data_IF_729370025117
#
_entry.id   IF_729370025117
#
_cell.length_a   1.000
_cell.length_b   1.000
_cell.length_c   1.000
_cell.angle_alpha   90.00
_cell.angle_beta   90.00
_cell.angle_gamma   90.00
#
_symmetry.space_group_name_H-M   'P 1'
#
loop_
_entity.id
_entity.type
_entity.pdbx_description
1 polymer ?
#
# COMPACT_ATOMS: atom_id res chain seq x y z
N UNK A 1 -9.67 0.30 1.36
CA UNK A 1 -8.43 1.35 1.62
C UNK A 1 -7.64 1.67 2.40
N UNK A 2 -8.40 1.73 3.78
CA UNK A 2 -8.47 2.33 4.85
C UNK A 2 -7.37 1.06 5.51
N UNK A 3 -7.78 0.02 5.29
CA UNK A 3 -7.00 -1.47 5.94
C UNK A 3 -5.88 -1.44 5.42
N UNK A 4 -5.54 -1.32 3.84
CA UNK A 4 -4.09 -1.46 3.41
C UNK A 4 -3.44 -0.25 3.65
N UNK A 5 -3.44 0.95 3.80
CA UNK A 5 -2.46 2.12 4.63
C UNK A 5 -2.02 1.78 5.58
N UNK A 6 -3.10 1.61 6.72
CA UNK A 6 -2.99 0.94 8.08
C UNK A 6 -1.53 -0.81 7.83
N UNK A 7 -2.21 -1.52 7.31
CA UNK A 7 -1.36 -2.63 7.09
C UNK A 7 0.39 -1.82 7.13
N UNK A 8 0.43 -1.52 5.54
CA UNK A 8 1.60 -0.67 5.72
C UNK A 8 2.20 -0.03 6.47
N UNK A 9 1.73 0.65 7.23
CA UNK A 9 2.45 1.79 7.95
C UNK A 9 2.67 0.83 9.33
N UNK A 10 1.68 -0.21 9.74
CA UNK A 10 2.30 -0.89 10.90
C UNK A 10 3.00 -1.55 10.61
N UNK A 11 3.24 -2.52 9.88
CA UNK A 11 4.17 -3.19 9.20
C UNK A 11 5.85 -2.07 9.18
N UNK A 12 6.07 -1.34 8.73
CA UNK A 12 7.39 -0.24 9.12
C UNK A 12 7.39 -0.06 10.57
N UNK A 13 6.60 0.01 11.26
CA UNK A 13 6.30 0.53 12.53
C UNK A 13 6.95 -0.23 13.48
N UNK A 14 6.49 -1.22 13.28
CA UNK A 14 6.80 -2.87 13.97
C UNK A 14 8.35 -3.28 13.94
N UNK A 15 9.10 -2.83 12.43
CA UNK A 15 10.53 -3.32 12.47
C UNK A 15 10.86 -2.15 13.25
N UNK A 16 10.93 -1.00 13.07
CA UNK A 16 11.50 0.56 13.67
C UNK A 16 11.38 -0.17 15.34
N UNK A 17 10.32 -0.74 15.75
CA UNK A 17 10.05 -1.34 16.96
C UNK A 17 11.20 -2.07 17.70
N UNK A 18 10.79 -2.99 16.52
CA UNK A 18 12.16 -4.16 17.29
C UNK A 18 13.38 -3.66 17.08
N UNK A 19 13.93 -3.13 16.19
CA UNK A 19 15.42 -2.60 16.21
C UNK A 19 15.40 -1.70 17.30
N UNK A 20 14.75 -0.80 17.80
CA UNK A 20 14.74 -0.34 18.39
C UNK A 20 14.82 -0.86 20.22
N UNK A 21 14.08 -2.07 20.31
CA UNK A 21 14.40 -2.94 21.38
C UNK A 21 15.42 -3.53 21.61
N UNK A 22 15.95 -4.37 20.25
CA UNK A 22 17.15 -5.25 19.90
C UNK A 22 18.48 -3.85 20.22
N UNK A 23 18.54 -2.51 19.95
CA UNK A 23 19.68 -1.22 20.26
C UNK A 23 19.40 -1.47 22.10
N UNK A 24 18.23 -1.38 22.95
CA UNK A 24 18.22 -1.21 23.95
C UNK A 24 19.04 -2.34 24.98
N UNK A 25 18.88 -3.77 24.07
CA UNK A 25 19.24 -5.05 24.69
C UNK A 25 20.58 -5.14 24.72
N UNK A 26 20.76 -4.07 23.22
CA UNK A 26 22.76 -4.96 23.05
C UNK A 26 23.47 -3.46 23.96
N UNK A 27 22.75 -2.36 24.60
CA UNK A 27 23.31 -1.46 25.35
C UNK A 27 22.72 -1.59 26.61
N UNK A 28 23.74 -2.80 27.41
CA UNK A 28 23.63 -3.40 28.45
C UNK A 28 23.49 -2.28 29.82
N UNK A 29 22.03 -1.81 29.54
CA UNK A 29 21.69 -0.59 30.94
C UNK A 29 21.02 -1.62 32.13
N UNK A 30 22.31 -2.15 32.53
CA UNK A 30 22.18 -2.47 34.24
C UNK A 30 22.51 -1.18 35.03
N UNK A 31 21.71 -1.03 36.08
CA UNK A 31 20.94 -0.23 36.61
C UNK A 31 20.72 0.91 37.03
N UNK A 32 19.39 1.16 35.50
CA UNK A 32 18.04 2.36 35.51
C UNK A 32 17.15 1.95 35.92
N UNK A 33 15.98 2.75 36.61
CA UNK A 33 15.33 3.04 36.94
C UNK A 33 13.71 2.07 35.86
N UNK A 34 13.33 1.59 35.61
CA UNK A 34 12.18 1.09 34.95
C UNK A 34 11.18 2.36 33.44
N UNK A 35 11.02 3.18 34.83
CA UNK A 35 10.79 4.49 34.02
C UNK A 35 11.81 5.41 33.04
N UNK A 36 12.86 5.51 33.57
CA UNK A 36 13.84 5.77 32.97
C UNK A 36 14.45 5.09 31.44
N UNK A 37 14.52 4.17 31.45
CA UNK A 37 14.64 3.08 30.65
C UNK A 37 13.20 2.63 29.05
N UNK A 38 12.16 3.26 30.26
CA UNK A 38 11.26 3.49 29.05
C UNK A 38 11.42 4.56 28.46
N UNK A 39 11.59 5.74 29.30
CA UNK A 39 11.33 7.09 28.21
C UNK A 39 12.71 7.13 27.53
N UNK A 40 13.94 6.56 28.00
CA UNK A 40 14.99 6.24 26.84
C UNK A 40 14.74 5.42 25.82
N UNK A 41 13.73 4.34 25.54
CA UNK A 41 13.03 3.93 24.39
C UNK A 41 12.16 5.10 23.24
N UNK A 42 11.48 5.81 24.63
CA UNK A 42 10.68 6.58 23.47
C UNK A 42 11.17 7.28 23.13
N UNK A 43 12.29 8.09 23.66
CA UNK A 43 13.30 8.91 22.92
C UNK A 43 14.19 8.47 21.66
N UNK A 44 14.88 7.32 21.67
CA UNK A 44 15.41 6.46 20.85
C UNK A 44 14.77 6.05 19.42
N UNK A 45 13.07 5.53 19.82
CA UNK A 45 12.67 5.11 18.99
C UNK A 45 11.74 6.54 18.32
N UNK A 46 11.49 7.58 18.97
CA UNK A 46 10.92 8.88 18.28
C UNK A 46 12.39 9.57 17.50
N UNK A 47 13.41 9.53 17.89
CA UNK A 47 14.43 9.62 17.01
C UNK A 47 14.78 9.09 15.89
N UNK A 48 14.81 8.04 15.69
CA UNK A 48 14.81 6.65 14.51
C UNK A 48 13.28 6.74 13.99
N UNK A 49 12.18 7.32 14.18
CA UNK A 49 10.95 7.20 13.26
C UNK A 49 11.73 8.64 12.69
N UNK A 50 11.34 9.67 13.35
CA UNK A 50 11.63 11.27 12.49
C UNK A 50 12.97 11.23 11.77
N UNK A 51 13.71 11.08 12.56
CA UNK A 51 14.63 11.10 11.74
C UNK A 51 15.05 10.27 10.21
N UNK A 52 14.73 9.14 10.08
CA UNK A 52 14.22 8.22 8.84
C UNK A 52 12.95 9.03 8.04
N UNK A 53 12.21 9.58 8.65
CA UNK A 53 11.12 10.40 7.88
C UNK A 53 11.65 11.27 7.15
N UNK A 54 11.98 11.99 8.30
CA UNK A 54 12.79 13.12 7.48
C UNK A 54 13.76 12.91 6.17
N UNK A 55 14.77 11.89 6.26
CA UNK A 55 15.27 11.57 5.09
C UNK A 55 14.71 11.06 4.28
N UNK A 56 13.94 10.43 4.14
CA UNK A 56 12.89 9.54 3.20
C UNK A 56 12.35 10.75 2.24
N UNK A 57 11.41 11.41 3.23
CA UNK A 57 10.87 12.57 2.53
C UNK A 57 11.99 13.57 1.65
N UNK A 58 12.85 13.54 2.56
CA UNK A 58 14.07 14.64 1.85
C UNK A 58 14.44 13.79 0.05
N UNK A 59 14.91 12.59 0.26
CA UNK A 59 15.36 11.89 -0.80
C UNK A 59 14.24 11.89 -2.01
N UNK A 60 12.92 11.58 -1.21
CA UNK A 60 11.79 11.63 -2.23
C UNK A 60 11.56 12.83 -3.19
N UNK A 61 11.68 14.43 -2.41
CA UNK A 61 11.30 15.27 -2.83
C UNK A 61 12.96 15.95 -3.51
N UNK A 62 13.87 15.21 -3.42
CA UNK A 62 15.31 15.56 -4.31
C UNK A 62 14.80 14.61 -5.44
N UNK A 63 14.57 13.58 -5.70
CA UNK A 63 14.13 12.99 -7.15
C UNK A 63 13.27 13.49 -7.68
N UNK A 64 11.87 14.10 -7.48
CA UNK A 64 10.98 15.14 -7.74
C UNK A 64 11.95 16.19 -8.63
N UNK A 65 12.75 16.66 -7.83
CA UNK A 65 13.31 18.08 -8.34
C UNK A 65 14.44 17.73 -9.59
N UNK A 66 15.18 16.52 -9.42
CA UNK A 66 16.17 15.90 -10.30
C UNK A 66 14.96 15.90 -11.64
N UNK A 67 14.06 15.06 -11.49
CA UNK A 67 13.24 14.48 -12.67
C UNK A 67 12.42 15.89 -13.33
N UNK A 68 12.16 16.82 -12.37
CA UNK A 68 11.31 17.82 -12.69
C UNK A 68 12.74 19.01 -13.56
N UNK A 69 14.10 19.05 -13.12
CA UNK A 69 15.05 19.73 -14.16
C UNK A 69 15.26 18.87 -15.50
N UNK A 70 15.96 17.55 -15.42
CA UNK A 70 16.19 17.11 -16.11
C UNK A 70 14.84 16.37 -17.17
N UNK A 71 14.49 16.93 -18.27
CA UNK A 71 13.89 16.37 -19.32
C UNK A 71 14.52 15.07 -19.92
N UNK A 72 13.81 14.04 -19.09
CA UNK A 72 14.50 12.55 -19.76
C UNK A 72 13.16 11.57 -20.60
N UNK A 73 12.32 12.54 -20.87
CA UNK A 73 11.01 12.30 -21.79
C UNK A 73 11.03 11.07 -22.53
N UNK A 74 12.41 11.88 -23.43
CA UNK A 74 12.56 10.98 -24.63
C UNK A 74 13.58 9.43 -24.63
N UNK A 75 13.76 9.30 -23.30
CA UNK A 75 14.34 7.85 -22.63
C UNK A 75 13.91 7.53 -21.96
N UNK A 76 12.84 6.64 -21.59
CA UNK A 76 11.80 6.19 -20.95
C UNK A 76 12.22 4.87 -19.64
N UNK A 77 13.70 4.62 -20.47
CA UNK A 77 14.56 3.47 -19.51
C UNK A 77 15.37 4.15 -18.99
N UNK A 78 15.73 5.21 -19.10
CA UNK A 78 16.86 6.47 -18.40
C UNK A 78 15.94 6.63 -17.09
N UNK A 79 14.70 7.21 -17.22
CA UNK A 79 13.55 7.53 -16.59
C UNK A 79 13.49 6.47 -15.57
N UNK A 80 13.11 5.48 -16.09
CA UNK A 80 12.70 3.93 -15.38
C UNK A 80 14.02 3.85 -14.27
N UNK A 81 15.19 3.68 -14.72
CA UNK A 81 16.26 3.63 -14.11
C UNK A 81 16.88 4.50 -12.54
N UNK A 82 16.82 5.63 -12.96
CA UNK A 82 17.02 6.38 -11.84
C UNK A 82 15.70 6.64 -10.97
N UNK A 83 14.67 5.83 -11.48
CA UNK A 83 13.32 6.10 -10.34
C UNK A 83 13.89 4.65 -9.28
N UNK A 84 14.29 3.66 -9.55
CA UNK A 84 15.16 2.54 -9.02
C UNK A 84 16.17 2.90 -8.13
N UNK A 85 16.97 3.74 -8.69
CA UNK A 85 18.07 4.08 -8.25
C UNK A 85 17.46 4.89 -6.71
N UNK A 86 16.57 6.07 -7.08
CA UNK A 86 16.38 7.07 -5.97
C UNK A 86 15.31 6.25 -5.12
N UNK A 87 14.71 5.04 -5.38
CA UNK A 87 13.85 4.33 -4.61
C UNK A 87 14.44 3.59 -3.42
N UNK A 88 15.75 3.20 -3.94
CA UNK A 88 16.41 2.16 -2.97
C UNK A 88 17.59 3.38 -2.04
N UNK A 89 17.78 4.73 -2.51
CA UNK A 89 18.87 5.33 -2.16
C UNK A 89 18.83 5.96 -0.98
N UNK A 90 17.45 5.98 -0.27
CA UNK A 90 17.04 6.28 0.84
C UNK A 90 17.40 4.97 1.88
N UNK A 91 17.03 3.91 1.53
CA UNK A 91 17.61 3.05 2.32
C UNK A 91 19.24 2.91 2.95
N UNK A 92 20.13 3.08 1.44
CA UNK A 92 21.33 3.27 2.22
C UNK A 92 22.36 4.22 2.79
N UNK A 93 21.40 5.64 2.58
CA UNK A 93 21.78 6.66 3.29
C UNK A 93 21.38 6.45 4.94
N UNK A 94 20.26 5.84 5.61
CA UNK A 94 19.64 5.59 6.36
C UNK A 94 20.27 4.98 7.06
N UNK A 95 20.88 3.61 6.36
CA UNK A 95 21.54 2.47 7.39
C UNK A 95 22.84 2.92 7.44
N UNK A 96 23.25 4.02 6.90
CA UNK A 96 24.64 4.68 6.95
C UNK A 96 25.16 5.80 7.87
N UNK A 97 23.93 6.10 8.25
CA UNK A 97 23.92 7.21 9.47
C UNK A 97 23.19 6.57 10.81
N UNK A 98 23.16 5.06 10.90
CA UNK A 98 22.20 4.08 11.79
C UNK A 98 20.95 4.13 12.05
N UNK A 99 20.41 4.74 11.22
CA UNK A 99 18.69 5.36 11.10
C UNK A 99 18.16 3.77 10.70
N UNK A 100 16.47 3.71 10.53
CA UNK A 100 15.72 2.79 10.01
C UNK A 100 15.54 2.98 8.06
N UNK A 101 16.54 2.29 7.85
CA UNK A 101 16.33 2.02 6.01
C UNK A 101 14.79 1.90 5.48
N UNK A 102 14.07 1.01 6.42
CA UNK A 102 13.22 0.66 5.41
C UNK A 102 12.10 1.60 5.93
N UNK A 103 11.71 2.28 6.82
CA UNK A 103 11.10 3.70 7.39
C UNK A 103 11.65 4.30 6.61
N UNK A 104 13.03 4.78 6.17
CA UNK A 104 13.12 6.00 5.29
C UNK A 104 12.91 5.90 3.76
N UNK A 105 12.76 4.54 3.24
CA UNK A 105 12.08 4.03 1.83
C UNK A 105 10.89 3.96 1.56
N UNK A 106 10.03 3.92 3.24
CA UNK A 106 8.29 3.94 3.33
C UNK A 106 8.09 5.43 2.97
N UNK A 107 9.03 6.44 3.43
CA UNK A 107 8.25 7.77 3.14
C UNK A 107 9.05 8.47 2.23
N UNK A 108 10.06 7.91 1.76
CA UNK A 108 10.18 8.11 0.03
C UNK A 108 9.44 7.95 -0.51
N UNK A 109 8.79 5.99 -0.86
CA UNK A 109 7.56 5.71 -1.84
C UNK A 109 6.35 6.57 -1.38
N UNK A 110 6.44 6.88 -0.79
CA UNK A 110 5.10 7.87 -0.16
C UNK A 110 5.03 8.94 -1.05
N UNK A 111 5.90 9.98 -0.61
CA UNK A 111 6.55 11.28 -1.09
C UNK A 111 6.34 11.28 -2.92
N UNK A 112 7.28 9.86 -3.09
CA UNK A 112 7.74 9.75 -5.01
C UNK A 112 6.29 9.23 -5.76
N UNK A 113 5.66 9.12 -4.51
CA UNK A 113 4.50 8.42 -5.03
C UNK A 113 3.28 9.72 -5.79
N UNK A 114 3.72 10.33 -4.63
CA UNK A 114 2.61 11.92 -4.78
C UNK A 114 3.39 12.87 -5.59
N UNK A 115 4.45 13.28 -5.89
CA UNK A 115 5.40 14.26 -6.42
C UNK A 115 5.79 13.73 -7.32
N UNK A 116 6.49 12.65 -7.85
CA UNK A 116 7.73 12.37 -8.28
C UNK A 116 7.03 12.01 -9.59
N UNK A 117 5.87 11.07 -9.26
CA UNK A 117 4.90 9.99 -10.38
C UNK A 117 4.55 10.94 -11.26
N UNK A 118 4.00 12.49 -11.11
CA UNK A 118 3.10 13.12 -12.15
C UNK A 118 4.73 13.96 -12.63
N UNK A 119 5.57 13.73 -12.40
CA UNK A 119 6.68 14.41 -13.37
C UNK A 119 7.58 13.13 -14.88
N UNK A 120 7.06 11.84 -14.37
CA UNK A 120 7.59 10.42 -14.94
C UNK A 120 6.71 11.08 -16.25
N UNK A 121 6.83 10.19 -17.49
CA UNK A 121 6.44 9.92 -18.83
C UNK A 121 5.50 9.47 -18.17
N UNK A 122 4.13 9.17 -19.15
CA UNK A 122 3.05 8.25 -19.26
C UNK A 122 3.41 6.49 -18.94
N UNK A 123 4.27 6.50 -20.06
CA UNK A 123 4.75 5.12 -20.17
C UNK A 123 5.71 4.75 -19.06
N UNK A 124 6.68 5.67 -18.74
CA UNK A 124 7.25 5.08 -17.73
C UNK A 124 6.64 4.68 -16.38
N UNK A 125 5.29 5.48 -16.06
CA UNK A 125 4.31 5.66 -15.48
C UNK A 125 3.45 4.10 -15.33
N UNK A 126 3.46 3.81 -16.17
CA UNK A 126 2.78 2.21 -16.57
C UNK A 126 3.61 1.43 -15.66
N UNK A 127 4.80 1.46 -16.39
CA UNK A 127 6.19 0.53 -16.63
C UNK A 127 6.67 0.41 -15.10
N UNK A 128 6.32 1.14 -14.33
CA UNK A 128 6.93 1.50 -12.53
C UNK A 128 5.75 0.76 -11.97
N UNK A 129 4.65 1.32 -12.47
CA UNK A 129 3.45 0.41 -11.45
C UNK A 129 3.25 -1.07 -11.61
N UNK A 130 3.34 -1.28 -13.25
CA UNK A 130 3.50 -2.83 -13.54
C UNK A 130 4.74 -3.54 -12.42
N UNK A 131 5.91 -3.27 -12.49
CA UNK A 131 7.12 -3.71 -12.70
C UNK A 131 7.03 -4.04 -10.72
N UNK A 132 7.15 -2.44 -10.30
CA UNK A 132 7.30 -2.92 -8.84
C UNK A 132 5.77 -3.43 -8.23
N UNK A 133 5.11 -3.53 -8.51
CA UNK A 133 3.97 -4.96 -8.04
C UNK A 133 4.30 -6.02 -9.05
N UNK A 134 4.99 -6.41 -9.59
CA UNK A 134 5.22 -7.61 -9.89
C UNK A 134 6.03 -8.06 -9.08
N UNK A 135 7.59 -6.98 -9.18
CA UNK A 135 8.50 -7.16 -8.19
C UNK A 135 8.18 -7.81 -6.11
N UNK A 136 6.94 -7.08 -5.97
CA UNK A 136 6.65 -6.90 -4.73
C UNK A 136 6.08 -8.52 -4.87
N UNK A 137 5.13 -8.58 -5.35
CA UNK A 137 4.38 -10.20 -5.50
C UNK A 137 5.19 -11.67 -5.47
N UNK A 138 6.69 -10.76 -6.44
CA UNK A 138 7.17 -11.79 -6.30
C UNK A 138 7.92 -12.82 -4.61
N UNK A 139 8.59 -11.03 -4.43
CA UNK A 139 8.98 -11.02 -3.26
C UNK A 139 7.98 -11.73 -1.56
N UNK A 140 6.70 -11.20 -2.02
CA UNK A 140 6.09 -11.88 -1.14
C UNK A 140 5.48 -12.99 -0.94
N UNK A 141 6.02 -13.45 -2.34
CA UNK A 141 5.52 -15.09 -2.80
C UNK A 141 6.70 -15.90 -1.99
N UNK A 142 7.97 -15.40 -2.43
CA UNK A 142 9.04 -15.96 -1.78
C UNK A 142 9.07 -16.13 -0.47
N UNK A 143 8.99 -14.61 0.14
CA UNK A 143 8.09 -15.04 1.94
C UNK A 143 7.46 -16.02 2.59
N UNK A 144 6.00 -16.08 1.99
CA UNK A 144 5.44 -16.84 2.17
C UNK A 144 5.87 -18.41 1.79
N UNK A 145 7.03 -18.55 0.57
CA UNK A 145 7.20 -20.17 0.34
C UNK A 145 8.53 -20.53 1.44
N UNK A 146 9.36 -19.23 1.60
CA UNK A 146 10.23 -19.52 3.09
C UNK A 146 9.55 -19.82 4.19
N UNK A 147 8.51 -18.89 4.59
CA UNK A 147 7.79 -19.27 5.62
C UNK A 147 7.09 -21.16 6.22
N UNK A 148 6.57 -21.14 4.44
CA UNK A 148 6.42 -22.50 4.19
C UNK A 148 7.24 -23.62 4.58
N UNK A 149 8.66 -23.73 3.69
CA UNK A 149 9.81 -24.51 3.87
C UNK A 149 10.34 -24.39 5.86
N UNK A 150 9.90 -23.50 6.29
CA UNK A 150 10.38 -23.56 7.91
C UNK A 150 9.72 -24.55 8.77
N UNK A 151 8.41 -24.42 8.29
CA UNK A 151 7.79 -25.53 9.38
C UNK A 151 8.61 -27.22 8.95
N UNK A 152 9.00 -26.97 7.88
CA UNK A 152 9.24 -28.75 7.80
C UNK A 152 10.89 -28.60 8.09
N UNK A 153 11.89 -27.52 8.39
CA UNK A 153 13.19 -27.49 8.56
C UNK A 153 13.65 -27.64 10.10
N UNK A 154 13.15 -26.69 10.83
CA UNK A 154 13.13 -26.65 12.27
C UNK A 154 12.61 -27.71 13.51
N UNK A 155 13.65 -28.02 14.64
CA UNK A 155 12.85 -29.21 15.32
C UNK A 155 12.11 -28.28 16.18
N UNK A 156 10.71 -28.29 16.31
CA UNK A 156 9.64 -27.66 16.98
C UNK A 156 8.92 -28.36 18.48
N UNK A 157 9.62 -27.37 19.34
CA UNK A 157 9.47 -27.79 20.74
C UNK A 157 8.19 -26.70 20.91
N UNK A 158 6.82 -27.86 20.55
CA UNK A 158 5.52 -27.16 20.83
C UNK A 158 4.79 -27.33 22.10
N UNK A 159 4.43 -25.99 23.07
CA UNK A 159 3.78 -25.74 23.74
C UNK A 159 2.47 -25.16 23.18
N UNK A 160 1.61 -26.48 23.03
CA UNK A 160 0.16 -26.24 22.82
C UNK A 160 -0.44 -24.90 23.40
N UNK A 161 -0.43 -24.78 24.73
CA UNK A 161 -0.52 -24.09 25.60
C UNK A 161 -0.31 -22.85 25.27
N UNK A 162 0.97 -22.06 25.49
CA UNK A 162 1.38 -21.19 24.86
C UNK A 162 0.56 -20.58 23.29
N UNK A 163 0.93 -21.37 22.73
CA UNK A 163 0.26 -20.98 21.33
C UNK A 163 -1.33 -20.69 21.13
N UNK A 164 -1.77 -21.00 22.29
CA UNK A 164 -3.30 -21.18 21.78
C UNK A 164 -3.56 -19.32 22.87
N UNK A 165 -2.86 -19.31 23.99
CA UNK A 165 -2.66 -17.80 24.65
C UNK A 165 -2.31 -16.96 23.82
N UNK A 166 -1.80 -17.59 23.07
CA UNK A 166 -0.81 -16.07 21.84
C UNK A 166 -2.01 -15.81 21.28
N UNK A 167 -2.74 -16.80 20.51
CA UNK A 167 -3.47 -16.77 19.36
C UNK A 167 -4.83 -15.44 19.97
N UNK A 168 -5.43 -15.80 21.34
CA UNK A 168 -6.37 -15.22 22.31
C UNK A 168 -5.74 -13.93 22.01
N UNK A 169 -4.67 -13.78 22.71
CA UNK A 169 -4.24 -12.29 23.04
C UNK A 169 -3.59 -11.65 21.94
N UNK A 170 -3.63 -12.28 20.42
CA UNK A 170 -3.49 -11.69 19.32
C UNK A 170 -4.88 -11.11 18.68
N UNK A 171 -5.75 -11.92 19.04
CA UNK A 171 -6.79 -11.53 18.34
C UNK A 171 -7.52 -10.21 19.43
N UNK A 172 -7.63 -10.04 21.23
CA UNK A 172 -7.84 -9.62 21.97
C UNK A 172 -7.24 -8.20 21.44
N UNK A 173 -6.27 -8.15 21.82
CA UNK A 173 -5.29 -7.14 21.38
C UNK A 173 -5.50 -6.29 20.36
N UNK A 174 -5.93 -7.35 19.00
CA UNK A 174 -6.05 -6.59 17.57
C UNK A 174 -7.77 -5.86 17.72
N UNK A 175 -8.84 -6.44 19.03
CA UNK A 175 -10.27 -5.83 19.24
C UNK A 175 -10.33 -4.37 20.13
N UNK A 176 -9.09 -4.73 20.85
CA UNK A 176 -8.99 -3.21 22.24
C UNK A 176 -8.16 -2.28 21.06
N UNK A 177 -7.41 -2.59 19.98
CA UNK A 177 -7.12 -1.29 19.20
C UNK A 177 -7.88 -0.75 18.71
N UNK A 178 -8.88 -1.33 17.64
CA UNK A 178 -9.95 -1.37 16.56
C UNK A 178 -11.11 -0.64 17.25
N UNK A 179 -11.60 -1.04 17.97
CA UNK A 179 -13.17 -0.96 18.60
C UNK A 179 -12.72 0.54 19.26
N UNK A 180 -11.99 1.06 20.20
CA UNK A 180 -11.76 1.71 20.50
C UNK A 180 -11.31 3.10 19.74
N UNK A 181 -10.18 3.08 18.92
CA UNK A 181 -9.99 4.13 17.41
C UNK A 181 -10.98 4.00 16.49
N UNK A 182 -11.45 2.99 16.53
CA UNK A 182 -12.70 3.46 15.46
C UNK A 182 -13.90 4.62 16.27
N UNK A 183 -13.96 4.46 17.65
CA UNK A 183 -15.28 5.09 18.34
C UNK A 183 -14.86 6.16 18.34
N UNK A 184 -13.57 6.35 18.71
CA UNK A 184 -13.10 7.75 18.27
C UNK A 184 -12.83 8.79 17.17
N UNK A 185 -12.41 7.48 16.35
CA UNK A 185 -12.17 8.19 14.50
C UNK A 185 -13.59 8.43 13.98
N UNK A 186 -14.64 8.08 15.12
CA UNK A 186 -16.50 7.89 14.58
C UNK A 186 -16.98 9.27 15.57
N UNK A 187 -16.04 9.92 16.13
CA UNK A 187 -16.08 11.61 16.50
C UNK A 187 -15.89 12.65 15.37
N UNK A 188 -14.67 12.65 14.95
CA UNK A 188 -14.29 13.54 14.01
C UNK A 188 -14.34 13.42 12.95
N UNK A 189 -14.67 12.20 12.57
CA UNK A 189 -15.09 11.88 11.10
C UNK A 189 -16.37 12.14 10.63
N UNK A 190 -17.01 13.02 9.22
CA UNK A 190 -18.31 13.24 8.60
C UNK A 190 -19.18 11.79 8.36
N UNK A 191 -18.00 10.47 7.39
CA UNK A 191 -18.58 9.22 7.23
C UNK A 191 -18.21 8.46 8.33
N UNK A 192 -19.25 8.04 8.92
CA UNK A 192 -19.29 7.30 10.03
C UNK A 192 -19.07 5.61 9.85
N UNK A 193 -17.73 5.22 10.62
CA UNK A 193 -17.64 3.59 10.74
C UNK A 193 -18.85 2.97 11.27
N UNK A 194 -19.33 2.12 10.67
CA UNK A 194 -20.62 1.01 11.19
C UNK A 194 -19.88 -0.17 12.29
N UNK A 195 -20.45 -0.41 12.96
CA UNK A 195 -20.24 -1.76 13.82
C UNK A 195 -20.05 -2.48 13.06
N UNK A 196 -20.83 -2.72 12.27
CA UNK A 196 -20.73 -4.28 11.31
C UNK A 196 -19.00 -3.92 10.85
N UNK A 197 -18.91 -2.69 9.83
CA UNK A 197 -17.54 -2.08 9.10
C UNK A 197 -16.52 -2.30 10.74
N UNK A 198 -16.47 -2.29 11.51
CA UNK A 198 -15.78 -2.66 12.80
C UNK A 198 -15.78 -3.88 13.09
N UNK A 199 -16.39 -4.70 12.77
CA UNK A 199 -16.16 -6.48 12.79
C UNK A 199 -15.30 -6.96 11.74
N UNK A 200 -15.77 -6.22 10.84
CA UNK A 200 -14.88 -6.37 9.19
C UNK A 200 -13.52 -6.18 9.36
N UNK A 201 -13.30 -4.81 10.16
CA UNK A 201 -11.76 -4.84 10.08
C UNK A 201 -11.08 -5.28 11.34
N UNK A 202 -11.83 -6.21 12.02
CA UNK A 202 -11.29 -6.82 13.08
C UNK A 202 -11.20 -8.00 12.70
N UNK A 203 -11.87 -8.67 11.66
CA UNK A 203 -12.17 -10.03 11.03
C UNK A 203 -10.74 -10.09 10.36
N UNK A 204 -10.77 -9.22 9.05
CA UNK A 204 -9.92 -9.20 8.13
C UNK A 204 -8.23 -8.95 8.34
N UNK A 205 -7.90 -8.93 10.00
CA UNK A 205 -6.75 -8.88 10.17
C UNK A 205 -5.55 -9.79 9.93
N UNK A 206 -5.23 -10.01 8.64
CA UNK A 206 -4.43 -11.14 8.48
C UNK A 206 -3.14 -10.79 8.47
N UNK A 207 -2.18 -11.79 9.43
CA UNK A 207 -0.80 -11.37 9.86
C UNK A 207 0.05 -11.53 8.61
N UNK A 208 0.74 -10.66 8.20
CA UNK A 208 2.04 -10.71 6.89
C UNK A 208 3.04 -11.61 7.24
N UNK A 209 3.95 -12.28 6.10
CA UNK A 209 5.00 -12.94 6.73
C UNK A 209 6.29 -12.07 7.21
N UNK A 210 6.05 -10.91 7.56
CA UNK A 210 6.69 -9.85 8.67
C UNK A 210 6.98 -10.10 9.99
N UNK A 211 6.36 -10.46 10.38
CA UNK A 211 6.66 -11.05 11.81
C UNK A 211 7.33 -12.47 11.43
N UNK A 212 6.89 -13.03 11.19
CA UNK A 212 8.36 -14.44 10.63
C UNK A 212 9.50 -13.78 10.31
N UNK A 213 9.54 -12.89 9.71
CA UNK A 213 11.07 -12.31 8.74
C UNK A 213 12.32 -11.71 10.40
N UNK A 214 10.72 -10.86 10.96
CA UNK A 214 11.10 -10.35 12.16
C UNK A 214 11.81 -10.80 13.53
N UNK A 215 11.13 -12.07 13.57
CA UNK A 215 11.23 -13.63 14.22
C UNK A 215 12.49 -14.22 14.33
N UNK A 216 13.36 -14.34 13.13
CA UNK A 216 14.48 -14.54 12.41
C UNK A 216 15.25 -13.75 12.88
N UNK A 217 15.42 -12.46 12.84
CA UNK A 217 16.17 -11.72 12.51
C UNK A 217 16.61 -11.05 13.98
N UNK A 218 15.63 -11.71 15.20
CA UNK A 218 16.14 -11.28 16.82
C UNK A 218 17.12 -12.53 17.16
N UNK A 219 17.95 -11.66 16.96
CA UNK A 219 19.20 -12.20 17.84
C UNK A 219 19.15 -12.53 19.64
N UNK A 220 18.00 -13.02 19.86
CA UNK A 220 18.09 -13.90 21.46
C UNK A 220 18.92 -14.81 21.46
N UNK A 221 20.07 -14.21 22.15
CA UNK A 221 20.43 -15.36 23.38
C UNK A 221 19.48 -15.46 24.63
N UNK A 222 19.04 -16.94 24.84
CA UNK A 222 19.60 -18.32 24.74
C UNK A 222 18.59 -18.72 23.35
N UNK A 223 19.51 -19.76 22.62
CA UNK A 223 18.62 -20.30 20.90
C UNK A 223 17.29 -20.94 21.47
N UNK A 224 17.24 -21.50 21.95
CA UNK A 224 15.89 -22.31 22.92
C UNK A 224 14.49 -20.97 22.89
N UNK A 225 14.77 -20.26 23.55
CA UNK A 225 14.03 -18.92 23.21
C UNK A 225 13.13 -18.47 22.10
N UNK A 226 14.61 -18.36 21.01
CA UNK A 226 14.40 -17.92 19.81
C UNK A 226 13.64 -18.85 18.94
N UNK A 227 13.68 -20.28 19.39
CA UNK A 227 13.18 -21.45 18.10
C UNK A 227 11.56 -21.34 19.07
N UNK A 228 11.36 -21.57 19.96
CA UNK A 228 10.04 -20.92 20.41
C UNK A 228 9.19 -19.74 19.66
N UNK A 229 9.80 -18.79 20.09
CA UNK A 229 9.08 -17.68 19.60
C UNK A 229 8.67 -17.50 17.88
N UNK A 230 9.69 -18.14 16.84
CA UNK A 230 10.04 -18.32 15.84
C UNK A 230 8.59 -19.35 15.49
N UNK A 231 8.56 -20.61 16.06
CA UNK A 231 7.68 -21.90 15.70
C UNK A 231 6.47 -21.37 16.40
N UNK A 232 5.77 -20.09 17.37
CA UNK A 232 5.09 -20.11 17.81
C UNK A 232 4.15 -18.85 17.11
N UNK A 233 5.28 -17.98 16.15
CA UNK A 233 4.96 -17.04 15.05
C UNK A 233 4.30 -17.64 13.82
N UNK A 234 5.27 -18.51 13.41
CA UNK A 234 4.90 -19.75 12.27
C UNK A 234 3.68 -20.09 11.98
N UNK A 235 2.95 -20.38 13.49
CA UNK A 235 1.70 -21.26 13.63
C UNK A 235 0.69 -20.02 13.66
N UNK A 236 0.95 -19.01 14.43
CA UNK A 236 -0.20 -17.59 14.21
C UNK A 236 -0.50 -17.27 12.92
N UNK A 237 0.51 -17.44 12.01
CA UNK A 237 0.66 -16.87 10.72
C UNK A 237 -0.27 -17.27 10.00
N UNK A 238 0.13 -18.86 9.87
CA UNK A 238 -0.80 -19.99 9.40
C UNK A 238 -2.27 -19.75 9.64
N UNK A 239 -2.32 -20.11 10.89
CA UNK A 239 -3.80 -19.64 11.89
C UNK A 239 -4.34 -18.74 11.41
N UNK A 240 -3.79 -17.49 10.94
CA UNK A 240 -4.52 -15.97 10.91
C UNK A 240 -4.94 -15.89 9.32
N UNK A 241 -3.87 -16.57 8.49
CA UNK A 241 -4.17 -16.41 6.87
C UNK A 241 -4.93 -17.64 6.80
N UNK A 242 -4.74 -18.79 7.25
CA UNK A 242 -5.61 -20.24 6.59
C UNK A 242 -7.02 -20.18 6.98
N UNK A 243 -7.17 -19.56 8.40
CA UNK A 243 -8.39 -19.64 8.78
C UNK A 243 -8.88 -18.44 8.56
N UNK A 244 -8.67 -17.21 9.33
CA UNK A 244 -9.19 -15.65 8.84
C UNK A 244 -9.02 -15.23 7.81
N UNK A 245 -8.15 -15.84 7.13
CA UNK A 245 -8.24 -15.00 5.17
C UNK A 245 -9.09 -16.25 4.63
N UNK A 246 -8.92 -17.41 4.78
CA UNK A 246 -10.34 -18.33 4.04
C UNK A 246 -11.52 -17.64 4.19
N UNK A 247 -11.64 -17.55 5.74
CA UNK A 247 -13.19 -16.99 6.39
C UNK A 247 -13.76 -15.88 5.47
N UNK A 248 -12.45 -14.87 5.61
CA UNK A 248 -12.99 -13.46 5.24
C UNK A 248 -13.91 -13.13 4.33
N UNK A 249 -14.16 -13.66 2.99
CA UNK A 249 -14.49 -13.64 1.77
C UNK A 249 -16.33 -13.97 2.15
N UNK A 250 -16.14 -15.69 2.88
CA UNK A 250 -17.53 -15.64 2.88
C UNK A 250 -18.31 -15.14 4.18
N UNK A 251 -17.85 -14.53 4.45
CA UNK A 251 -17.99 -13.42 5.77
C UNK A 251 -18.61 -12.29 5.14
N UNK A 252 -17.92 -11.81 4.46
CA UNK A 252 -18.35 -10.39 3.44
C UNK A 252 -19.11 -10.36 2.32
N UNK A 253 -19.53 -11.65 2.24
CA UNK A 253 -20.74 -11.95 1.64
C UNK A 253 -22.24 -12.56 2.26
N UNK A 254 -21.70 -12.95 3.32
CA UNK A 254 -22.91 -13.08 4.60
C UNK A 254 -23.48 -11.84 5.02
N UNK A 255 -22.65 -10.99 5.35
CA UNK A 255 -22.82 -9.53 5.71
C UNK A 255 -23.55 -8.79 4.70
N UNK A 256 -22.88 -8.89 3.21
CA UNK A 256 -23.62 -7.80 1.97
C UNK A 256 -24.86 -8.45 1.75
N UNK A 257 -25.00 -10.20 1.79
CA UNK A 257 -26.47 -11.02 2.09
C UNK A 257 -27.19 -9.83 3.08
N UNK A 258 -27.26 -9.97 4.30
CA UNK A 258 -27.58 -9.53 5.28
C UNK A 258 -27.88 -7.62 5.04
N UNK A 259 -27.03 -7.00 4.31
CA UNK A 259 -27.29 -5.26 4.26
C UNK A 259 -28.43 -5.64 2.42
N UNK A 260 -28.16 -6.10 1.77
CA UNK A 260 -28.99 -6.62 0.90
C UNK A 260 -30.28 -6.68 1.10
N UNK A 261 -30.43 -8.04 2.17
CA UNK A 261 -32.20 -8.01 2.61
C UNK A 261 -32.78 -7.13 3.60
N UNK A 262 -31.77 -6.30 4.25
CA UNK A 262 -32.16 -4.95 5.23
C UNK A 262 -32.54 -4.06 3.97
N UNK A 263 -32.02 -3.51 2.94
CA UNK A 263 -32.66 -3.16 2.06
C UNK A 263 -33.13 -3.45 1.42
N UNK A 264 -33.21 -4.73 1.15
CA UNK A 264 -34.76 -5.55 0.22
C UNK A 264 -35.92 -5.02 1.16
N UNK A 265 -35.81 -5.26 2.17
CA UNK A 265 -37.26 -4.95 3.13
C UNK A 265 -37.54 -3.37 3.54
N UNK A 266 -36.45 -2.58 3.64
CA UNK A 266 -37.25 -1.12 3.25
C UNK A 266 -37.38 -1.07 1.89
N UNK A 267 -36.95 -1.60 0.78
CA UNK A 267 -37.03 -1.64 -0.55
C UNK A 267 -37.92 -2.44 -1.38
N UNK A 268 -39.10 -2.52 -0.78
CA UNK A 268 -40.25 -3.27 -1.04
C UNK A 268 -40.78 -1.95 -2.52
N UNK A 269 -39.83 -1.89 -3.56
CA UNK A 269 -39.99 -1.50 -4.92
C UNK A 269 -39.41 -1.83 -6.05
N UNK A 270 -38.93 -1.96 -7.06
CA UNK A 270 -38.37 -2.12 -8.02
C UNK A 270 -37.31 -3.32 -8.20
N UNK A 271 -37.73 -4.29 -8.72
CA UNK A 271 -37.02 -5.60 -9.65
C UNK A 271 -35.63 -4.81 -10.77
N UNK A 272 -34.74 -5.30 -10.94
CA UNK A 272 -33.38 -5.56 -12.13
C UNK A 272 -32.40 -5.26 -11.39
N UNK A 273 -31.54 -6.34 -11.84
CA UNK A 273 -31.12 -7.81 -12.34
C UNK A 273 -29.84 -8.25 -12.14
N UNK A 274 -29.49 -9.54 -11.82
CA UNK A 274 -28.97 -10.24 -11.41
C UNK A 274 -27.78 -10.39 -12.13
N UNK A 275 -27.62 -10.19 -13.44
CA UNK A 275 -26.15 -10.27 -14.34
C UNK A 275 -25.46 -8.81 -14.35
N UNK A 276 -25.68 -7.48 -14.05
CA UNK A 276 -24.93 -6.28 -13.85
C UNK A 276 -23.71 -6.42 -12.79
N UNK A 277 -23.98 -7.60 -12.02
CA UNK A 277 -23.29 -7.78 -10.64
C UNK A 277 -22.09 -8.05 -10.89
N UNK A 278 -21.94 -9.21 -11.62
CA UNK A 278 -20.40 -10.14 -12.00
C UNK A 278 -19.51 -9.58 -13.00
N UNK A 279 -20.01 -8.56 -14.04
CA UNK A 279 -18.75 -8.31 -14.55
C UNK A 279 -18.52 -6.90 -13.71
N UNK A 280 -18.68 -5.96 -12.98
CA UNK A 280 -18.45 -5.32 -11.89
C UNK A 280 -17.24 -5.64 -11.07
N UNK A 281 -17.16 -6.87 -10.78
CA UNK A 281 -16.07 -7.30 -9.72
C UNK A 281 -14.87 -7.24 -10.18
N UNK A 282 -14.72 -7.96 -11.14
CA UNK A 282 -13.30 -7.76 -12.64
C UNK A 282 -12.77 -6.81 -12.94
N UNK A 283 -14.15 -5.89 -12.81
CA UNK A 283 -13.58 -4.73 -13.66
C UNK A 283 -12.81 -3.27 -12.49
N UNK A 284 -13.88 -3.56 -11.48
CA UNK A 284 -13.38 -2.72 -10.43
C UNK A 284 -12.04 -2.76 -9.65
N UNK A 285 -11.16 -3.61 -9.97
CA UNK A 285 -9.87 -3.76 -9.20
C UNK A 285 -9.13 -2.65 -10.26
N UNK A 286 -9.48 -2.64 -11.60
CA UNK A 286 -9.22 -2.30 -12.47
C UNK A 286 -9.33 -0.61 -12.71
N UNK A 287 -10.83 -0.29 -12.34
CA UNK A 287 -11.07 0.86 -12.46
C UNK A 287 -11.02 1.39 -11.39
N UNK A 288 -10.95 0.59 -9.96
CA UNK A 288 -10.60 1.74 -8.88
C UNK A 288 -9.00 2.14 -9.26
N UNK A 289 -8.14 1.80 -9.66
CA UNK A 289 -7.10 2.89 -9.95
C UNK A 289 -6.90 3.62 -10.85
N UNK A 290 -8.35 3.42 -12.14
CA UNK A 290 -8.31 4.62 -12.86
C UNK A 290 -9.24 6.05 -12.14
N UNK A 291 -9.86 5.10 -11.27
CA UNK A 291 -10.91 6.25 -11.21
C UNK A 291 -10.11 7.20 -9.49
N UNK A 292 -9.44 6.22 -9.12
CA UNK A 292 -8.61 7.28 -8.35
C UNK A 292 -7.95 8.68 -8.68
N UNK A 293 -7.04 8.43 -9.68
CA UNK A 293 -6.50 9.73 -10.23
C UNK A 293 -7.99 10.90 -10.61
N UNK A 294 -8.68 9.99 -11.29
CA UNK A 294 -9.98 10.90 -11.72
C UNK A 294 -10.55 11.47 -10.45
N UNK A 295 -10.71 10.61 -9.44
CA UNK A 295 -11.26 11.09 -7.94
C UNK A 295 -10.36 12.48 -7.19
N UNK A 296 -9.14 12.11 -7.19
CA UNK A 296 -8.18 12.99 -7.03
C UNK A 296 -7.91 14.07 -7.39
N UNK A 297 -8.15 14.29 -8.90
CA UNK A 297 -8.50 14.90 -10.11
C UNK A 297 -9.70 15.97 -9.45
N UNK A 298 -10.73 15.42 -8.94
CA UNK A 298 -11.80 16.12 -9.04
C UNK A 298 -11.54 16.17 -7.20
N UNK A 299 -11.10 16.01 -6.70
CA UNK A 299 -10.88 16.77 -5.35
C UNK A 299 -10.45 17.82 -5.12
N UNK A 300 -9.08 17.79 -5.87
CA UNK A 300 -8.83 19.14 -6.10
C UNK A 300 -8.68 20.07 -6.96
N UNK A 301 -10.47 19.83 -7.69
CA UNK A 301 -11.08 20.72 -8.17
C UNK A 301 -12.14 21.18 -7.50
N UNK A 302 -12.69 20.60 -6.15
CA UNK A 302 -13.47 21.31 -5.00
C UNK A 302 -12.55 22.33 -3.98
N UNK A 303 -13.18 23.24 -4.16
CA UNK A 303 -12.81 24.64 -3.73
C UNK A 303 -12.57 24.66 -2.13
N UNK A 304 -12.57 23.77 -1.32
CA UNK A 304 -12.48 23.77 0.30
C UNK A 304 -11.57 22.88 0.56
N UNK A 305 -10.31 22.87 0.44
CA UNK A 305 -9.17 22.30 1.05
C UNK A 305 -9.00 22.86 1.95
N UNK A 306 -8.45 22.32 2.89
CA UNK A 306 -8.12 22.88 4.60
C UNK A 306 -6.77 21.89 5.09
N UNK A 307 -6.07 22.71 5.42
CA UNK A 307 -4.69 22.63 6.45
C UNK A 307 -3.38 22.45 5.37
N UNK A 308 -2.75 21.07 5.55
CA UNK A 308 -1.84 20.74 4.74
C UNK A 308 -1.78 20.46 3.05
N UNK A 309 -3.21 20.21 2.84
CA UNK A 309 -3.56 19.63 1.45
C UNK A 309 -3.56 20.81 0.57
N UNK A 310 -4.16 22.15 1.57
CA UNK A 310 -3.90 23.71 0.80
C UNK A 310 -2.48 23.92 0.47
N UNK A 311 -1.70 24.25 1.54
CA UNK A 311 -0.07 24.01 1.63
C UNK A 311 0.46 23.46 0.15
N UNK A 312 0.30 22.09 0.77
CA UNK A 312 0.36 21.21 -0.79
C UNK A 312 0.17 21.52 -2.32
N UNK A 313 -1.27 21.81 -2.41
CA UNK A 313 -1.82 21.87 -3.31
C UNK A 313 -0.83 23.51 -4.18
N UNK A 314 -1.41 24.76 -3.36
CA UNK A 314 -0.38 26.17 -3.61
C UNK A 314 0.85 25.74 -3.80
N UNK A 315 1.60 25.46 -2.98
CA UNK A 315 2.74 25.56 -2.81
C UNK A 315 3.85 24.30 -3.72
N UNK A 316 3.48 23.03 -2.64
CA UNK A 316 4.73 21.86 -2.92
C UNK A 316 4.17 21.30 -4.13
N UNK A 317 2.98 21.43 -4.24
CA UNK A 317 2.60 20.73 -5.85
C UNK A 317 3.12 21.64 -7.43
N UNK A 318 2.97 22.70 -7.40
CA UNK A 318 3.35 23.11 -8.45
C UNK A 318 4.68 23.60 -8.22
N UNK A 319 5.58 23.36 -7.16
CA UNK A 319 6.91 23.00 -7.10
C UNK A 319 7.89 22.19 -7.33
N UNK A 320 6.80 20.87 -7.21
CA UNK A 320 7.43 19.78 -7.20
C UNK A 320 7.34 19.15 -8.60
N UNK A 321 5.61 19.24 -8.87
CA UNK A 321 5.27 18.77 -10.39
C UNK A 321 5.66 19.96 -11.11
N UNK A 322 5.81 19.51 -12.49
CA UNK A 322 6.26 19.69 -13.79
C UNK A 322 4.90 20.81 -14.65
N UNK A 323 4.65 22.04 -13.83
CA UNK A 323 3.07 22.10 -15.40
C UNK A 323 3.03 21.65 -16.09
N UNK A 324 2.23 21.03 -16.93
CA UNK A 324 2.22 20.67 -18.57
C UNK A 324 2.74 21.93 -19.41
N UNK A 325 3.52 21.39 -20.09
CA UNK A 325 4.22 22.78 -20.94
C UNK A 325 3.53 23.04 -21.99
N UNK A 326 2.93 24.47 -22.71
CA UNK A 326 2.37 24.67 -23.75
C UNK A 326 2.77 23.20 -25.26
N UNK A 327 3.94 23.23 -24.83
CA UNK A 327 4.24 22.31 -26.13
C UNK A 327 3.65 20.75 -25.91
N UNK A 328 3.53 20.39 -24.91
CA UNK A 328 2.62 19.29 -24.65
C UNK A 328 1.65 19.21 -24.73
N UNK A 329 0.92 20.44 -24.22
CA UNK A 329 -0.75 20.54 -24.44
C UNK A 329 -1.22 20.67 -26.05
N UNK A 330 0.23 20.99 -26.91
CA UNK A 330 -0.10 21.13 -28.56
C UNK A 330 -0.23 20.12 -28.65
N UNK A 331 1.06 19.10 -28.48
CA UNK A 331 1.61 17.70 -28.97
C UNK A 331 0.10 16.69 -28.64
N UNK A 332 -0.60 16.99 -27.59
CA UNK A 332 -1.81 15.78 -27.12
C UNK A 332 -2.65 16.47 -27.80
N UNK A 333 -3.05 17.52 -28.05
CA UNK A 333 -3.89 18.49 -29.00
C UNK A 333 -3.80 17.42 -30.18
N UNK A 334 -2.83 17.89 -30.53
CA UNK A 334 -2.21 17.34 -32.19
C UNK A 334 -2.53 16.02 -32.38
N UNK A 335 -2.17 14.80 -31.15
CA UNK A 335 -2.55 13.60 -30.79
C UNK A 335 -3.79 13.16 -30.89
N UNK A 336 -4.05 13.54 -30.39
CA UNK A 336 -6.15 13.66 -30.02
C UNK A 336 -6.78 14.16 -31.17
N UNK A 337 -6.35 14.95 -32.21
CA UNK A 337 -6.93 15.42 -33.70
C UNK A 337 -6.92 14.19 -34.57
N UNK A 338 -4.95 13.64 -34.41
CA UNK A 338 -5.19 12.38 -35.39
C UNK A 338 -5.83 10.88 -34.88
N UNK A 339 -6.13 11.03 -33.02
CA UNK A 339 -6.43 9.54 -32.80
C UNK A 339 -8.30 10.07 -33.46
N UNK A 340 -8.88 10.91 -33.39
CA UNK A 340 -10.37 11.59 -33.99
C UNK A 340 -10.62 11.17 -35.43
N UNK A 341 -9.01 11.76 -35.94
CA UNK A 341 -9.08 11.44 -37.49
C UNK A 341 -9.26 9.92 -37.72
N UNK A 342 -8.06 9.48 -37.47
CA UNK A 342 -8.71 7.58 -37.97
C UNK A 342 -9.66 7.22 -37.24
N UNK A 343 -9.96 7.89 -35.96
CA UNK A 343 -11.16 6.87 -35.88
C UNK A 343 -12.64 7.49 -36.93
N UNK A 344 -12.70 8.48 -37.22
CA UNK A 344 -13.39 8.79 -38.28
C UNK A 344 -12.88 8.14 -39.30
N UNK A 345 -12.02 8.27 -39.92
CA UNK A 345 -11.61 7.41 -40.94
C UNK A 345 -11.84 5.57 -40.48
N UNK A 346 -11.93 5.41 -39.86
CA UNK A 346 -12.54 3.81 -39.60
C UNK A 346 -13.65 3.21 -39.31
N UNK A 347 -14.60 3.99 -38.85
CA UNK A 347 -15.88 4.65 -38.63
C UNK A 347 -16.74 4.65 -39.98
N UNK A 348 -15.86 5.70 -40.98
CA UNK A 348 -16.20 5.85 -42.23
C UNK A 348 -15.45 4.69 -43.66
N UNK A 349 -15.09 3.79 -42.80
CA UNK A 349 -14.55 2.16 -43.54
C UNK A 349 -15.39 1.32 -43.03
N UNK A 350 -16.39 1.40 -42.28
CA UNK A 350 -17.67 0.53 -42.12
C UNK A 350 -17.68 -0.95 -43.05
N UNK A 351 -17.98 -2.17 -42.28
CA UNK A 351 -17.82 -3.44 -43.26
C UNK A 351 -18.75 -3.43 -44.09
N UNK A 352 -19.26 -2.51 -44.91
CA UNK A 352 -19.92 -2.40 -46.14
C UNK A 352 -18.92 -1.41 -47.34
N UNK A 353 -18.18 -2.38 -48.03
CA UNK A 353 -16.91 -1.77 -48.91
C UNK A 353 -16.21 -2.69 -49.71
N UNK A 354 -16.28 -3.93 -49.69
CA UNK A 354 -15.92 -4.54 -50.82
C UNK A 354 -17.19 -5.80 -51.18
N UNK A 355 -18.10 -5.35 -52.21
CA UNK A 355 -19.12 -5.35 -53.37
C UNK A 355 -18.69 -4.19 -54.04
N UNK A 356 -18.64 -4.50 -55.75
CA UNK A 356 -19.07 -3.61 -56.65
C UNK A 356 -17.78 -2.92 -57.02
N UNK A 357 -16.94 -2.95 -57.85
CA UNK A 357 -16.24 -2.39 -58.88
C UNK A 357 -14.94 -3.72 -60.10
N UNK A 358 -16.06 -4.76 -60.30
CA UNK A 358 -15.42 -5.60 -61.26
C UNK A 358 -16.86 -5.46 -62.50
N UNK A 359 -17.05 -4.86 -62.95
CA UNK A 359 -18.39 -4.89 -63.70
C UNK A 359 -18.08 -3.29 -64.65
N UNK A 360 -17.06 -2.74 -65.34
CA UNK A 360 -17.29 -1.79 -66.14
C UNK A 360 -15.82 -1.74 -67.11
N UNK A 361 -15.42 -2.97 -67.82
CA UNK A 361 -14.83 -2.15 -68.87
C UNK A 361 -15.29 -3.44 -70.02
N UNK A 362 -15.19 -2.79 -70.93
CA UNK A 362 -15.45 -4.26 -72.39
C UNK A 362 -14.03 -3.52 -73.02
#
# INVERSE_FOLDING_TARGET
MLVFGESILNDAVSIVLTNTAEGLTRKNMSDVSGWQTFLQALDYFLKMFFGSAALGTLTGLISALVLKHIDLRKTPSLEFGMMIIFAYLPYGLAEGISLSGIMAILFSGIVMSHYTHHNLSPVTQILMQQTLRTVAFLCETCVFAFLGLSIFSFPHKFEISFVIWCIVLVLFGRAVNIFPLSYLLNFFRDHKITPKMMFIMWFSGLRGAIPYALSLHLDLEPMEKRQLIGTTTIVIVLFTILLLGGSTMPLIRLMDIEDAKAHRRNKKDVNLSKTEKMGNTVESEHLSELTEEEYEAHYIRRQDLKGFVWLDAKYLNPFFTRRLTQEDLHHGRIQMKTLTNKWYEEVRQGPSGSEDDEQELL
#
